data_IF_868985171600
#
_entry.id   IF_868985171600
#
_cell.length_a   1.000
_cell.length_b   1.000
_cell.length_c   1.000
_cell.angle_alpha   90.00
_cell.angle_beta   90.00
_cell.angle_gamma   90.00
#
_symmetry.space_group_name_H-M   'P 1'
#
loop_
_entity.id
_entity.type
_entity.pdbx_description
1 polymer ?
#
# COMPACT_ATOMS: atom_id res chain seq x y z
N UNK A 1 -17.91 -2.57 9.16
CA UNK A 1 -17.22 -2.87 7.68
C UNK A 1 -15.33 -2.41 8.38
N UNK A 2 -14.85 -2.83 8.21
CA UNK A 2 -13.09 -2.43 8.16
C UNK A 2 -12.40 -2.88 7.00
N UNK A 3 -11.11 -2.34 7.23
CA UNK A 3 -10.24 -3.03 6.15
C UNK A 3 -8.96 -3.54 6.71
N UNK A 4 -9.17 -4.94 6.40
CA UNK A 4 -8.05 -6.02 6.61
C UNK A 4 -6.82 -5.63 5.61
N UNK A 5 -5.43 -5.31 6.85
CA UNK A 5 -4.30 -5.15 6.32
C UNK A 5 -3.28 -6.87 6.54
N UNK A 6 -3.45 -7.88 6.15
CA UNK A 6 -2.09 -8.97 6.68
C UNK A 6 -1.03 -9.52 5.69
N UNK A 7 -0.18 -9.65 6.42
CA UNK A 7 1.27 -10.36 5.80
C UNK A 7 1.88 -10.72 6.53
N UNK A 8 3.43 -10.73 6.62
CA UNK A 8 4.06 -11.39 7.85
C UNK A 8 4.19 -10.54 8.58
N UNK A 9 5.75 -10.08 8.96
CA UNK A 9 6.06 -8.96 10.64
C UNK A 9 5.90 -7.63 10.38
N UNK A 10 4.11 -7.39 11.10
CA UNK A 10 3.75 -5.93 10.69
C UNK A 10 4.39 -5.06 11.21
N UNK A 11 6.21 -5.33 12.08
CA UNK A 11 6.90 -4.27 12.28
C UNK A 11 7.87 -4.19 11.21
N UNK A 12 8.18 -4.93 10.89
CA UNK A 12 9.43 -4.68 9.68
C UNK A 12 9.62 -5.33 8.78
N UNK A 13 8.74 -7.01 8.30
CA UNK A 13 8.75 -7.66 7.27
C UNK A 13 7.75 -6.60 6.09
N UNK A 14 6.62 -6.21 6.35
CA UNK A 14 5.24 -5.55 6.12
C UNK A 14 5.81 -3.81 5.71
N UNK A 15 6.50 -3.45 6.59
CA UNK A 15 7.02 -1.64 7.09
C UNK A 15 8.19 -1.87 6.18
N UNK A 16 9.09 -2.92 5.72
CA UNK A 16 10.41 -3.40 4.63
C UNK A 16 9.45 -3.01 3.42
N UNK A 17 8.53 -4.21 3.25
CA UNK A 17 7.75 -3.94 1.92
C UNK A 17 7.55 -2.61 1.02
N UNK A 18 6.33 -2.17 2.27
CA UNK A 18 5.69 -0.50 1.85
C UNK A 18 6.55 0.04 1.31
N UNK A 19 7.83 0.37 1.83
CA UNK A 19 8.98 1.59 1.99
C UNK A 19 9.63 1.43 0.17
N UNK A 20 9.88 -0.04 0.11
CA UNK A 20 10.77 -0.54 -1.03
C UNK A 20 9.26 -0.68 -1.86
N UNK A 21 8.09 -0.94 -2.20
CA UNK A 21 7.18 -1.16 -2.99
C UNK A 21 6.70 0.62 -3.52
N UNK A 22 7.05 1.43 -2.57
CA UNK A 22 6.72 3.13 -2.74
C UNK A 22 7.88 3.53 -3.39
N UNK A 23 9.00 3.05 -2.70
CA UNK A 23 10.32 3.84 -3.43
C UNK A 23 10.09 3.62 -5.70
N UNK A 24 9.47 1.86 -5.39
CA UNK A 24 9.45 1.29 -6.99
C UNK A 24 8.48 2.00 -8.10
N UNK A 25 7.47 2.17 -6.79
CA UNK A 25 6.32 3.20 -7.07
C UNK A 25 6.77 4.70 -8.11
N UNK A 26 7.26 5.13 -7.01
CA UNK A 26 7.49 6.47 -7.72
C UNK A 26 9.11 6.56 -8.81
N UNK A 27 9.35 5.14 -8.98
CA UNK A 27 10.62 5.30 -9.78
C UNK A 27 9.92 4.98 -11.07
N UNK A 28 9.25 3.54 -11.12
CA UNK A 28 8.70 3.14 -12.37
C UNK A 28 7.33 3.07 -12.86
N UNK A 29 6.43 4.04 -12.07
CA UNK A 29 4.84 3.96 -12.83
C UNK A 29 5.02 4.96 -13.10
N UNK A 30 3.41 4.99 -13.83
CA UNK A 30 2.64 6.76 -14.60
C UNK A 30 1.95 7.12 -13.45
N UNK A 31 2.69 8.44 -12.95
CA UNK A 31 2.24 9.21 -11.86
C UNK A 31 1.76 10.18 -11.87
N UNK A 32 0.44 10.54 -11.37
CA UNK A 32 0.01 12.62 -11.75
C UNK A 32 1.87 13.26 -11.41
N UNK A 33 1.67 14.32 -12.05
CA UNK A 33 2.62 15.01 -12.20
C UNK A 33 2.21 15.96 -10.60
N UNK A 34 2.85 15.51 -9.91
CA UNK A 34 2.66 16.63 -8.44
C UNK A 34 3.81 16.84 -7.67
N UNK A 35 4.16 17.29 -6.89
CA UNK A 35 5.17 17.79 -6.28
C UNK A 35 5.22 18.24 -5.30
N UNK A 36 6.31 17.98 -4.24
CA UNK A 36 6.13 18.98 -2.54
C UNK A 36 6.30 17.69 -1.80
N UNK A 37 5.60 18.02 -0.51
CA UNK A 37 5.52 16.59 0.92
C UNK A 37 4.01 16.44 0.60
N UNK A 38 3.85 15.15 -0.35
CA UNK A 38 2.92 14.02 -0.50
C UNK A 38 2.60 13.24 0.42
N UNK A 39 1.26 13.17 0.82
CA UNK A 39 0.97 11.59 1.10
C UNK A 39 0.79 10.60 0.24
N UNK A 40 1.16 9.42 0.24
CA UNK A 40 1.45 8.32 -0.61
C UNK A 40 -0.27 7.99 -1.39
N UNK A 41 -1.40 8.21 -0.44
CA UNK A 41 -2.60 8.54 -1.36
C UNK A 41 -2.07 9.05 -2.55
N UNK A 42 -2.35 10.18 -2.40
CA UNK A 42 -2.06 11.56 -3.27
C UNK A 42 -1.04 11.20 -4.13
N UNK A 43 -0.03 11.11 -4.06
CA UNK A 43 1.55 10.52 -4.93
C UNK A 43 1.04 9.39 -5.73
N UNK A 44 0.63 8.33 -5.28
CA UNK A 44 1.03 7.03 -6.13
C UNK A 44 -0.64 6.12 -5.79
N UNK A 45 -1.69 6.22 -4.85
CA UNK A 45 -2.64 6.03 -4.66
C UNK A 45 -3.04 4.39 -5.11
N UNK A 46 -4.10 4.17 -6.34
CA UNK A 46 -4.48 2.54 -6.60
C UNK A 46 -2.90 2.16 -6.77
N UNK A 47 -1.92 2.75 -7.51
CA UNK A 47 -0.82 2.29 -8.58
C UNK A 47 -0.13 1.15 -7.18
N UNK A 48 0.50 1.71 -5.94
CA UNK A 48 0.83 1.40 -4.70
C UNK A 48 -0.37 0.69 -4.30
N UNK A 49 -1.36 0.71 -4.46
CA UNK A 49 -1.84 -0.49 -3.48
C UNK A 49 -2.23 -1.75 -4.58
N UNK A 50 -2.08 -1.29 -5.93
CA UNK A 50 -1.83 -3.16 -6.89
C UNK A 50 -0.53 -3.15 -6.77
N UNK A 51 0.74 -2.52 -6.65
CA UNK A 51 2.12 -3.41 -6.28
C UNK A 51 2.14 -4.29 -4.84
N UNK A 52 1.14 -3.36 -3.53
CA UNK A 52 1.61 -3.62 -2.78
C UNK A 52 0.68 -5.28 -2.46
N UNK A 53 -0.19 -5.46 -3.11
CA UNK A 53 -1.02 -7.21 -3.21
C UNK A 53 -0.19 -7.71 -4.06
N UNK A 54 0.49 -7.31 -5.12
CA UNK A 54 0.97 -8.34 -6.01
C UNK A 54 2.62 -8.12 -5.51
N UNK A 55 2.94 -7.84 -4.58
CA UNK A 55 3.69 -8.61 -3.54
C UNK A 55 3.71 -9.12 -2.67
N UNK A 56 2.52 -9.37 -2.25
CA UNK A 56 1.29 -10.50 -1.60
C UNK A 56 1.08 -10.13 0.14
N UNK A 57 0.98 -8.79 0.23
CA UNK A 57 0.48 -8.23 1.03
C UNK A 57 -1.31 -8.24 0.47
N UNK A 58 -1.87 -8.65 1.27
CA UNK A 58 -3.64 -8.25 1.33
C UNK A 58 -4.03 -7.30 2.11
N UNK A 59 -4.90 -6.59 1.35
CA UNK A 59 -5.49 -5.40 1.40
C UNK A 59 -6.99 -5.43 0.97
N UNK A 60 -7.91 -5.79 1.99
CA UNK A 60 -9.30 -6.48 1.31
C UNK A 60 -9.92 -5.49 2.57
N UNK A 61 -11.36 -5.38 2.08
CA UNK A 61 -12.77 -4.82 2.93
C UNK A 61 -13.19 -6.23 3.50
N UNK A 62 -13.37 -5.92 4.58
CA UNK A 62 -14.16 -7.07 5.30
C UNK A 62 -15.26 -6.66 6.27
N UNK A 63 -16.28 -7.15 6.61
CA UNK A 63 -17.51 -6.63 7.84
C UNK A 63 -17.15 -7.13 8.95
N UNK A 64 -17.07 -6.67 9.93
CA UNK A 64 -17.02 -6.91 11.40
C UNK A 64 -18.25 -8.08 11.39
N UNK A 65 -17.75 -8.80 12.00
CA UNK A 65 -18.67 -10.08 12.30
C UNK A 65 -19.88 -9.93 13.46
N UNK A 66 -20.55 -10.06 13.52
CA UNK A 66 -21.99 -10.04 14.34
C UNK A 66 -21.45 -11.11 15.74
N UNK A 67 -21.60 -10.86 17.06
CA UNK A 67 -21.35 -11.87 17.87
C UNK A 67 -22.89 -11.99 18.46
#
# INVERSE_FOLDING_TARGET
MYTEVRGGDPGYDETARILSESALCLALDDLPALAGQLTPAAAMGETLTERLRRSGLVIREAARREG
#
